data_IF_463979571108
#
_entry.id   IF_463979571108
#
_cell.length_a   1.000
_cell.length_b   1.000
_cell.length_c   1.000
_cell.angle_alpha   90.00
_cell.angle_beta   90.00
_cell.angle_gamma   90.00
#
_symmetry.space_group_name_H-M   'P 1'
#
loop_
_entity.id
_entity.type
_entity.pdbx_description
1 polymer ?
#
# COMPACT_ATOMS: atom_id res chain seq x y z
N UNK A 1 -46.40 10.82 12.98
CA UNK A 1 -45.55 9.76 12.22
C UNK A 1 -44.12 10.49 11.58
N UNK A 2 -44.89 11.74 10.87
CA UNK A 2 -44.00 12.15 9.94
C UNK A 2 -42.91 12.88 10.70
N UNK A 3 -42.95 13.64 11.94
CA UNK A 3 -41.87 14.10 12.67
C UNK A 3 -40.60 13.68 13.10
N UNK A 4 -41.38 12.05 13.61
CA UNK A 4 -40.56 10.63 14.22
C UNK A 4 -39.47 10.07 12.99
N UNK A 5 -39.89 10.12 11.95
CA UNK A 5 -39.32 9.86 10.40
C UNK A 5 -38.31 10.58 10.32
N UNK A 6 -38.65 12.01 10.28
CA UNK A 6 -37.56 13.22 10.15
C UNK A 6 -36.57 13.19 11.23
N UNK A 7 -36.93 12.99 12.40
CA UNK A 7 -35.83 12.94 13.62
C UNK A 7 -34.90 11.69 13.62
N UNK A 8 -35.72 10.05 13.13
CA UNK A 8 -34.58 9.30 13.03
C UNK A 8 -33.82 9.18 11.59
N UNK A 9 -34.16 9.64 10.78
CA UNK A 9 -33.95 10.10 9.68
C UNK A 9 -32.53 11.04 9.74
N UNK A 10 -32.51 11.85 10.56
CA UNK A 10 -31.64 13.45 10.99
C UNK A 10 -30.71 12.74 11.96
N UNK A 11 -31.38 11.86 12.42
CA UNK A 11 -30.05 11.17 13.92
C UNK A 11 -28.85 10.06 12.70
N UNK A 12 -30.01 8.97 11.71
CA UNK A 12 -29.00 8.61 11.16
C UNK A 12 -28.02 9.05 10.31
N UNK A 13 -28.70 10.27 9.40
CA UNK A 13 -27.25 11.07 8.91
C UNK A 13 -26.09 11.28 9.57
N UNK A 14 -26.86 11.72 11.07
CA UNK A 14 -25.84 12.14 11.56
C UNK A 14 -24.77 11.35 11.96
N UNK A 15 -25.22 10.02 12.68
CA UNK A 15 -24.01 9.23 12.55
C UNK A 15 -23.43 8.47 11.76
N UNK A 16 -23.99 8.69 10.24
CA UNK A 16 -23.37 8.17 9.10
C UNK A 16 -21.94 9.51 8.92
N UNK A 17 -22.40 10.41 9.17
CA UNK A 17 -21.75 11.43 9.09
C UNK A 17 -20.30 11.66 9.79
N UNK A 18 -20.86 11.14 11.50
CA UNK A 18 -19.68 11.36 12.66
C UNK A 18 -18.81 9.94 11.89
N UNK A 19 -19.42 8.64 11.53
CA UNK A 19 -18.60 7.63 11.37
C UNK A 19 -17.51 7.81 10.19
N UNK A 20 -18.24 8.55 8.76
CA UNK A 20 -17.26 9.24 7.92
C UNK A 20 -16.08 10.41 8.30
N UNK A 21 -16.60 11.02 9.13
CA UNK A 21 -15.50 11.91 9.77
C UNK A 21 -14.52 11.49 10.58
N UNK A 22 -15.01 10.31 11.57
CA UNK A 22 -13.72 9.60 12.10
C UNK A 22 -13.58 8.19 11.51
N UNK A 23 -13.60 8.07 10.81
CA UNK A 23 -13.31 6.37 10.54
C UNK A 23 -11.93 5.35 10.71
N UNK A 24 -12.25 4.56 11.13
CA UNK A 24 -11.12 4.36 12.28
C UNK A 24 -9.66 3.73 11.06
N UNK A 25 -8.54 3.98 11.22
CA UNK A 25 -7.30 3.24 10.64
C UNK A 25 -7.72 1.95 10.07
N UNK A 26 -8.15 1.55 11.55
CA UNK A 26 -8.21 -0.24 11.23
C UNK A 26 -9.13 -0.85 10.07
N UNK A 27 -10.38 -0.04 9.46
CA UNK A 27 -10.75 -0.27 8.13
C UNK A 27 -9.92 -0.37 6.72
N UNK A 28 -8.92 0.28 6.75
CA UNK A 28 -8.11 0.30 5.66
C UNK A 28 -6.90 -1.29 5.48
N UNK A 29 -7.17 -1.84 6.74
CA UNK A 29 -6.24 -3.38 6.74
C UNK A 29 -7.12 -4.11 6.48
N UNK A 30 -8.46 -3.71 6.90
CA UNK A 30 -9.36 -5.26 5.73
C UNK A 30 -9.48 -4.78 4.58
N UNK A 31 -9.82 -3.47 4.23
CA UNK A 31 -9.14 -3.38 2.72
C UNK A 31 -8.14 -4.20 1.95
N UNK A 32 -7.15 -3.36 2.41
CA UNK A 32 -5.75 -4.29 1.98
C UNK A 32 -6.04 -5.93 1.86
N UNK A 33 -6.26 -6.49 3.12
CA UNK A 33 -5.88 -7.76 3.09
C UNK A 33 -7.11 -8.47 1.92
N UNK A 34 -8.28 -7.69 2.03
CA UNK A 34 -9.15 -8.04 0.42
C UNK A 34 -8.78 -7.88 -0.34
N UNK A 35 -7.90 -7.24 -0.72
CA UNK A 35 -7.46 -6.92 -2.42
C UNK A 35 -6.07 -7.50 -2.55
N UNK A 36 -5.05 -8.00 -1.71
CA UNK A 36 -3.95 -8.79 -1.67
C UNK A 36 -4.58 -10.14 -1.39
N UNK A 37 -5.75 -11.03 -1.00
CA UNK A 37 -5.76 -11.70 -1.02
C UNK A 37 -5.32 -12.10 0.39
N UNK A 38 -4.63 -11.90 1.17
CA UNK A 38 -4.68 -11.91 2.89
C UNK A 38 -3.18 -11.82 2.87
N UNK A 39 -2.30 -11.72 1.75
CA UNK A 39 -0.64 -11.44 1.90
C UNK A 39 -0.11 -10.32 2.18
N UNK A 40 -0.88 -9.38 2.10
CA UNK A 40 -0.61 -7.94 2.70
C UNK A 40 -2.07 -7.71 3.93
N UNK A 41 -0.53 -7.29 5.02
CA UNK A 41 -2.00 -6.59 5.93
C UNK A 41 -0.98 -5.50 6.99
N UNK A 42 -2.13 -4.50 7.30
CA UNK A 42 -1.54 -3.36 8.37
C UNK A 42 -1.79 -3.84 9.71
N UNK A 43 -0.15 -3.91 10.36
CA UNK A 43 -0.48 -4.04 11.71
C UNK A 43 0.05 -2.96 12.44
N UNK A 44 -0.80 -3.05 13.59
CA UNK A 44 -0.77 -1.94 14.73
C UNK A 44 -1.33 -0.34 13.59
N UNK A 45 -2.54 -0.75 12.98
CA UNK A 45 -3.10 0.56 12.50
C UNK A 45 -3.84 1.24 13.60
N UNK A 46 -3.15 2.97 13.95
CA UNK A 46 -3.54 3.48 14.74
C UNK A 46 -4.00 5.42 13.84
N UNK A 47 -5.14 5.65 14.79
CA UNK A 47 -5.30 6.85 13.74
C UNK A 47 -6.84 6.63 13.21
N UNK A 48 -7.25 7.45 12.07
CA UNK A 48 -8.17 7.77 11.39
C UNK A 48 -7.57 7.16 9.84
N UNK A 49 -8.75 7.34 8.67
CA UNK A 49 -8.78 6.24 7.49
C UNK A 49 -8.11 7.69 6.95
N UNK A 50 -8.19 9.31 7.64
CA UNK A 50 -7.87 10.36 7.24
C UNK A 50 -6.77 10.40 7.74
N UNK A 51 -5.94 10.40 8.60
CA UNK A 51 -4.83 10.74 9.20
C UNK A 51 -4.11 9.05 10.53
N UNK A 52 -3.55 8.47 9.72
CA UNK A 52 -3.24 7.49 10.75
C UNK A 52 -1.39 7.27 10.49
N UNK A 53 -1.50 5.62 10.99
CA UNK A 53 -0.19 5.19 10.78
C UNK A 53 -0.12 3.70 10.87
N UNK A 54 0.68 3.00 9.89
CA UNK A 54 0.95 1.48 10.83
C UNK A 54 2.04 0.75 9.92
N UNK A 55 2.26 -0.42 10.56
CA UNK A 55 3.30 -1.00 9.87
C UNK A 55 2.73 -2.08 8.58
N UNK A 56 3.19 -2.30 7.59
CA UNK A 56 3.00 -3.02 6.07
C UNK A 56 4.04 -4.77 6.78
N UNK A 57 2.71 -5.66 6.90
CA UNK A 57 2.77 -6.88 6.98
C UNK A 57 2.72 -7.61 6.07
N UNK A 58 3.51 -9.08 5.99
CA UNK A 58 2.71 -10.39 5.24
C UNK A 58 2.50 -11.31 6.09
N UNK A 59 1.36 -11.67 5.66
CA UNK A 59 0.73 -13.00 6.35
C UNK A 59 0.53 -14.03 5.29
N UNK A 60 1.31 -15.37 5.30
CA UNK A 60 1.03 -16.05 4.47
C UNK A 60 -0.08 -17.20 4.55
N UNK A 61 -1.51 -16.52 5.61
CA UNK A 61 -2.26 -16.79 5.13
C UNK A 61 -3.49 -15.64 6.45
N UNK A 62 -4.60 -15.87 6.17
CA UNK A 62 -5.75 -14.59 6.76
C UNK A 62 -5.89 -14.62 8.28
N UNK A 63 -5.41 -16.05 8.53
CA UNK A 63 -4.96 -16.48 10.20
C UNK A 63 -3.42 -16.21 10.71
N UNK A 64 -2.25 -16.52 9.62
CA UNK A 64 -1.00 -16.27 10.25
C UNK A 64 -0.68 -15.09 10.62
N UNK A 65 0.12 -15.70 11.67
CA UNK A 65 1.14 -14.06 12.23
C UNK A 65 2.02 -13.38 11.29
N UNK A 66 1.62 -11.95 11.44
CA UNK A 66 1.66 -11.31 10.88
C UNK A 66 3.32 -10.71 10.65
N UNK A 67 3.84 -10.67 9.60
CA UNK A 67 5.49 -10.77 9.40
C UNK A 67 6.17 -9.07 8.71
N UNK A 68 6.19 -8.26 9.82
CA UNK A 68 6.91 -6.85 9.07
C UNK A 68 7.36 -7.05 7.89
N UNK A 69 7.33 -6.40 6.75
CA UNK A 69 7.82 -6.71 5.62
C UNK A 69 8.89 -5.54 5.19
N UNK A 70 8.02 -4.09 5.27
CA UNK A 70 9.27 -3.14 5.40
C UNK A 70 9.79 -2.63 6.37
N UNK A 71 10.49 -2.10 6.86
CA UNK A 71 11.00 -1.09 7.98
C UNK A 71 10.36 -0.02 8.07
N UNK A 72 10.32 -0.24 9.60
CA UNK A 72 9.96 1.60 10.02
C UNK A 72 8.24 1.39 9.68
N UNK A 73 7.69 2.75 9.91
CA UNK A 73 6.34 2.55 10.28
C UNK A 73 5.81 3.50 9.03
N UNK A 74 4.46 3.13 8.61
CA UNK A 74 4.10 4.04 7.22
C UNK A 74 2.71 4.88 7.81
N UNK A 75 3.28 6.33 7.72
CA UNK A 75 2.26 7.13 8.11
C UNK A 75 1.43 8.02 6.67
N UNK A 76 0.27 7.85 6.66
CA UNK A 76 -0.73 8.47 5.45
C UNK A 76 -1.61 9.82 6.37
N UNK A 77 -1.59 10.88 4.69
CA UNK A 77 -2.19 11.72 5.26
C UNK A 77 -3.56 11.66 4.05
N UNK A 78 -4.84 11.73 3.76
CA UNK A 78 -5.74 11.65 2.74
C UNK A 78 -6.69 12.73 3.22
N UNK A 79 -6.78 13.45 2.26
CA UNK A 79 -7.63 14.88 2.23
C UNK A 79 -9.53 13.91 2.09
N UNK A 80 -10.42 14.56 3.28
CA UNK A 80 -11.35 14.22 3.33
C UNK A 80 -12.11 15.03 1.84
N UNK A 81 -11.43 16.06 0.60
CA UNK A 81 -11.46 16.26 -0.11
C UNK A 81 -11.92 15.01 -1.12
N UNK A 82 -11.48 13.58 -1.15
CA UNK A 82 -11.91 12.56 -1.73
C UNK A 82 -12.87 12.13 -1.94
N UNK A 83 -13.85 12.50 -0.78
CA UNK A 83 -15.31 12.61 -0.69
C UNK A 83 -16.14 13.34 -1.78
N UNK A 84 -15.13 14.62 -2.10
CA UNK A 84 -15.54 15.53 -3.28
C UNK A 84 -15.34 15.30 -4.68
N UNK A 85 -14.33 13.80 -4.78
CA UNK A 85 -13.96 13.21 -5.87
C UNK A 85 -12.50 13.83 -6.26
N UNK A 86 -11.59 14.41 -5.07
CA UNK A 86 -10.63 14.94 -5.52
C UNK A 86 -9.51 13.99 -4.60
N UNK A 87 -8.70 13.28 -4.99
CA UNK A 87 -8.15 12.37 -4.24
C UNK A 87 -6.81 13.22 -3.58
N UNK A 88 -6.10 12.88 -2.97
CA UNK A 88 -4.99 14.25 -2.43
C UNK A 88 -4.46 12.93 -0.97
N UNK A 89 -3.78 12.37 -1.38
CA UNK A 89 -3.04 11.30 -0.56
C UNK A 89 -1.54 11.41 -0.31
N UNK A 90 -0.79 11.44 0.83
CA UNK A 90 0.34 11.98 1.11
C UNK A 90 0.80 10.61 2.16
N UNK A 91 1.64 9.68 1.20
CA UNK A 91 2.38 8.36 2.44
C UNK A 91 4.09 8.51 2.42
N UNK A 92 4.25 8.68 3.53
CA UNK A 92 5.16 9.04 4.45
C UNK A 92 5.86 7.63 5.07
N UNK A 93 7.42 7.28 4.99
CA UNK A 93 8.11 6.04 5.68
C UNK A 93 9.38 6.49 5.51
N UNK A 94 9.88 6.92 6.76
CA UNK A 94 11.52 7.44 6.77
C UNK A 94 12.64 6.17 6.12
N UNK A 95 12.17 5.08 7.02
CA UNK A 95 13.40 3.78 7.03
C UNK A 95 13.05 3.38 5.49
N UNK A 96 11.95 3.06 5.02
CA UNK A 96 11.92 2.28 3.77
C UNK A 96 11.84 3.11 2.35
N UNK A 97 11.36 4.69 2.29
CA UNK A 97 10.89 5.29 1.17
C UNK A 97 11.89 6.26 1.52
N UNK A 98 12.20 6.37 -0.44
CA UNK A 98 13.42 7.91 -0.35
C UNK A 98 13.21 9.22 -0.21
N UNK A 99 11.68 9.33 -0.52
CA UNK A 99 10.67 10.42 -0.24
C UNK A 99 9.08 9.98 -0.01
N UNK A 100 8.61 11.27 0.92
CA UNK A 100 6.83 10.80 1.11
C UNK A 100 6.41 10.84 -0.54
N UNK A 101 5.70 9.87 -0.52
CA UNK A 101 4.78 9.55 -2.03
C UNK A 101 3.90 10.73 -1.94
N UNK A 102 3.12 10.89 -3.14
CA UNK A 102 2.26 11.90 -2.79
C UNK A 102 1.28 11.37 -4.11
N UNK A 103 0.23 10.86 -3.83
CA UNK A 103 -1.17 10.82 -5.05
C UNK A 103 -2.31 11.67 -5.24
N UNK A 104 -2.14 12.33 -6.14
CA UNK A 104 -3.04 13.67 -6.32
C UNK A 104 -4.33 13.11 -7.70
N UNK A 105 -5.19 13.60 -7.79
CA UNK A 105 -6.00 13.76 -9.17
C UNK A 105 -7.65 13.82 -8.75
N UNK A 106 -8.36 12.61 -9.00
CA UNK A 106 -9.51 12.46 -9.23
C UNK A 106 -10.08 10.87 -9.23
N UNK A 107 -11.33 10.15 -8.97
CA UNK A 107 -11.32 8.71 -8.67
C UNK A 107 -10.91 8.20 -10.11
N UNK A 108 -11.01 9.05 -11.13
CA UNK A 108 -10.90 8.67 -12.65
C UNK A 108 -9.29 8.18 -12.48
N UNK A 109 -8.87 8.96 -12.32
CA UNK A 109 -7.50 9.96 -13.19
C UNK A 109 -6.59 10.40 -11.55
N UNK A 110 -5.40 9.62 -11.73
CA UNK A 110 -4.62 9.74 -10.12
C UNK A 110 -3.25 9.89 -10.75
N UNK A 111 -2.46 10.73 -9.99
CA UNK A 111 -0.99 10.46 -10.85
C UNK A 111 0.07 10.22 -9.28
N UNK A 112 1.01 9.11 -9.23
CA UNK A 112 1.72 8.77 -8.12
C UNK A 112 2.80 9.44 -8.50
N UNK A 113 2.80 10.58 -7.61
CA UNK A 113 4.91 10.80 -7.58
C UNK A 113 5.83 10.27 -7.68
N UNK A 114 6.73 10.54 -8.14
CA UNK A 114 8.09 9.92 -8.03
C UNK A 114 8.96 8.81 -6.63
N UNK A 115 9.19 8.11 -6.70
CA UNK A 115 10.00 8.07 -5.03
C UNK A 115 10.72 6.10 -5.51
N UNK A 116 11.46 5.98 -4.49
CA UNK A 116 12.02 4.53 -4.37
C UNK A 116 11.69 4.33 -2.71
N UNK A 117 11.40 2.98 -3.08
CA UNK A 117 11.22 2.13 -2.05
C UNK A 117 12.81 1.09 -1.52
N UNK A 118 12.84 0.85 -1.13
CA UNK A 118 13.80 -0.18 -0.56
C UNK A 118 13.60 -0.85 0.81
N UNK A 119 13.54 -2.79 0.03
CA UNK A 119 12.91 -3.90 1.12
C UNK A 119 14.60 -4.53 1.20
N UNK A 120 14.71 -5.10 2.29
CA UNK A 120 15.46 -6.43 2.37
C UNK A 120 15.02 -7.79 2.06
N UNK A 121 15.35 -8.26 1.27
CA UNK A 121 15.29 -9.47 -0.06
C UNK A 121 14.74 -10.68 1.37
N UNK A 122 15.31 -10.67 2.02
CA UNK A 122 15.17 -11.62 3.83
C UNK A 122 13.83 -11.30 3.99
N UNK A 123 12.95 -9.88 3.69
CA UNK A 123 11.57 -10.43 4.50
C UNK A 123 10.61 -10.90 3.46
N UNK A 124 10.80 -10.84 2.41
CA UNK A 124 10.21 -11.27 1.64
C UNK A 124 9.65 -12.66 1.84
N UNK A 125 10.45 -13.87 2.79
CA UNK A 125 9.79 -14.85 3.12
C UNK A 125 8.63 -14.25 3.89
N UNK A 126 8.65 -13.55 4.85
CA UNK A 126 7.19 -13.48 5.34
C UNK A 126 6.30 -13.50 4.68
N UNK A 127 5.86 -13.55 2.98
CA UNK A 127 4.98 -13.69 2.44
C UNK A 127 4.55 -15.00 2.08
N UNK A 128 5.36 -15.49 2.54
CA UNK A 128 5.00 -17.50 2.80
C UNK A 128 5.54 -18.12 1.34
N UNK A 129 5.01 -19.54 1.31
CA UNK A 129 5.66 -20.31 -0.06
C UNK A 129 4.81 -19.16 -1.48
N UNK A 130 6.32 -19.78 -2.57
CA UNK A 130 7.70 -20.13 -2.51
C UNK A 130 8.90 -19.31 -1.46
N UNK A 131 8.94 -18.03 -1.49
CA UNK A 131 9.34 -17.34 -1.19
C UNK A 131 10.32 -17.66 0.17
N UNK A 132 9.21 -17.78 1.43
CA UNK A 132 10.02 -18.57 2.56
C UNK A 132 10.84 -20.07 1.82
N UNK A 133 10.98 -20.77 1.33
CA UNK A 133 11.73 -21.56 0.91
C UNK A 133 13.02 -21.26 0.49
N UNK A 134 12.87 -20.06 -0.64
CA UNK A 134 13.85 -19.33 -1.39
C UNK A 134 14.58 -18.54 -0.54
N UNK A 135 14.09 -18.44 0.43
CA UNK A 135 14.56 -17.58 1.22
C UNK A 135 15.71 -16.08 1.03
N UNK A 136 15.69 -15.34 0.07
CA UNK A 136 16.02 -15.11 -0.27
C UNK A 136 16.69 -13.56 0.32
N UNK A 137 18.57 -13.34 0.33
CA UNK A 137 19.34 -12.62 1.32
C UNK A 137 19.33 -11.35 -0.21
N UNK A 138 19.73 -9.74 0.55
CA UNK A 138 20.24 -8.98 -0.16
C UNK A 138 19.63 -7.96 0.01
N UNK A 139 19.95 -6.80 -0.97
CA UNK A 139 18.91 -5.11 -0.97
C UNK A 139 17.95 -5.45 -2.06
N UNK A 140 16.49 -4.88 -1.93
CA UNK A 140 15.63 -4.83 -3.47
C UNK A 140 15.79 -3.40 -3.22
N UNK A 141 15.42 -2.14 -4.19
CA UNK A 141 15.32 -1.02 -4.48
C UNK A 141 14.48 -1.06 -5.57
N UNK A 142 13.48 -0.80 -5.51
CA UNK A 142 11.96 -0.35 -6.67
C UNK A 142 11.89 1.26 -6.34
N UNK A 143 12.18 1.76 -7.81
CA UNK A 143 11.92 2.92 -7.90
C UNK A 143 11.27 3.19 -9.12
N UNK A 144 10.64 4.26 -9.42
CA UNK A 144 9.55 4.92 -10.42
C UNK A 144 9.33 6.26 -10.45
N UNK A 145 9.49 6.63 -12.06
CA UNK A 145 8.94 8.23 -12.51
C UNK A 145 7.60 8.19 -12.21
N UNK A 146 7.17 9.98 -12.05
CA UNK A 146 5.70 10.50 -12.17
C UNK A 146 4.89 8.87 -12.87
N UNK A 147 3.84 8.10 -12.10
CA UNK A 147 2.87 7.64 -12.57
C UNK A 147 1.53 7.54 -12.85
N UNK A 148 1.22 7.55 -14.11
CA UNK A 148 0.02 7.84 -14.09
C UNK A 148 -0.98 7.15 -14.18
N UNK A 149 -2.15 6.86 -13.35
CA UNK A 149 -3.00 6.01 -13.02
C UNK A 149 -4.35 5.96 -13.39
N UNK A 150 -5.05 5.50 -15.00
CA UNK A 150 -6.45 6.16 -14.84
C UNK A 150 -7.81 4.82 -14.99
N UNK A 151 -8.65 4.71 -14.57
CA UNK A 151 -10.19 4.08 -13.78
C UNK A 151 -10.38 3.78 -15.46
N UNK A 152 -10.49 2.70 -15.82
CA UNK A 152 -11.62 2.60 -17.21
C UNK A 152 -12.38 1.24 -16.74
N UNK A 153 -13.58 1.30 -17.51
CA UNK A 153 -14.74 0.26 -17.56
C UNK A 153 -14.49 -1.05 -17.37
N UNK A 154 -13.06 -1.64 -16.88
CA UNK A 154 -12.77 -2.60 -16.79
C UNK A 154 -11.74 -2.64 -15.75
N UNK A 155 -10.71 -2.06 -16.02
CA UNK A 155 -9.52 -1.32 -15.12
C UNK A 155 -9.09 -1.01 -14.69
N UNK A 156 -7.69 -0.44 -14.10
CA UNK A 156 -6.78 0.70 -14.09
C UNK A 156 -5.95 0.50 -14.75
N UNK A 157 -5.60 1.02 -15.98
CA UNK A 157 -4.43 1.17 -17.18
C UNK A 157 -3.60 2.06 -16.13
N UNK A 158 -1.83 1.59 -16.21
CA UNK A 158 -0.72 2.33 -15.92
C UNK A 158 0.07 3.07 -16.66
N UNK A 159 0.54 4.21 -16.59
CA UNK A 159 1.63 4.62 -17.53
C UNK A 159 2.35 5.13 -16.92
N UNK A 160 4.20 4.69 -17.21
CA UNK A 160 4.81 5.11 -16.70
C UNK A 160 6.06 3.97 -16.55
N UNK A 161 7.28 4.50 -15.96
CA UNK A 161 8.23 3.70 -15.72
C UNK A 161 8.55 3.20 -13.86
N UNK A 162 9.01 2.19 -14.53
CA UNK A 162 9.88 1.52 -12.93
C UNK A 162 11.06 0.89 -12.99
N UNK A 163 11.97 0.95 -12.11
CA UNK A 163 13.27 0.09 -12.40
C UNK A 163 13.38 -0.56 -11.00
N UNK A 164 13.63 -1.80 -10.90
CA UNK A 164 13.72 -2.73 -9.73
C UNK A 164 15.27 -2.89 -9.86
N UNK A 165 16.11 -2.35 -8.81
CA UNK A 165 17.60 -3.30 -8.81
C UNK A 165 17.58 -3.94 -7.72
N UNK A 166 18.25 -5.30 -7.43
CA UNK A 166 18.45 -6.10 -7.00
C UNK A 166 20.27 -6.04 -6.73
N UNK A 167 20.26 -5.91 -5.57
CA UNK A 167 21.95 -6.11 -5.08
C UNK A 167 22.11 -6.87 -3.92
N UNK A 168 23.56 -7.79 -4.49
CA UNK A 168 23.92 -8.60 -3.47
C UNK A 168 23.17 -9.79 -3.28
N UNK A 169 22.33 -10.13 -4.33
CA UNK A 169 20.96 -11.00 -4.06
C UNK A 169 21.59 -12.64 -3.60
N UNK A 170 21.21 -13.28 -2.78
CA UNK A 170 21.36 -14.68 -2.16
C UNK A 170 20.32 -15.42 -2.46
N UNK A 171 20.56 -16.66 -2.32
CA UNK A 171 19.20 -17.75 -2.10
C UNK A 171 20.24 -19.06 -1.22
N UNK A 172 19.36 -19.41 -0.37
CA UNK A 172 19.27 -20.69 0.72
C UNK A 172 19.48 -22.00 -0.51
N UNK A 173 18.86 -21.68 -1.15
CA UNK A 173 18.98 -22.81 -2.53
C UNK A 173 19.99 -22.78 -3.75
N UNK A 174 21.14 -21.48 -3.90
CA UNK A 174 22.15 -21.92 -4.07
C UNK A 174 23.42 -21.78 -3.47
N UNK A 175 24.28 -22.54 -3.48
CA UNK A 175 25.76 -22.93 -2.95
C UNK A 175 26.17 -21.48 -3.50
N UNK A 176 26.13 -20.63 -4.42
CA UNK A 176 26.75 -19.53 -5.18
C UNK A 176 26.49 -18.22 -4.67
N UNK A 177 27.07 -17.49 -3.56
CA UNK A 177 26.97 -16.34 -2.97
C UNK A 177 28.26 -15.11 -3.17
N UNK A 178 27.09 -13.82 -3.79
CA UNK A 178 25.89 -13.38 -4.12
C UNK A 178 25.35 -14.16 -5.95
N UNK A 179 24.76 -14.09 -6.51
CA UNK A 179 23.75 -14.84 -7.46
C UNK A 179 24.05 -13.68 -7.96
N UNK A 180 24.67 -11.99 -7.79
CA UNK A 180 24.66 -11.29 -8.52
C UNK A 180 23.87 -9.76 -8.27
N UNK A 181 24.30 -8.89 -9.35
CA UNK A 181 23.22 -7.78 -9.43
C UNK A 181 22.45 -7.85 -10.54
N UNK A 182 20.94 -7.38 -10.08
CA UNK A 182 19.99 -7.42 -11.73
C UNK A 182 19.29 -5.92 -11.03
N UNK A 183 18.96 -5.40 -12.62
CA UNK A 183 18.18 -4.24 -12.96
C UNK A 183 17.69 -4.38 -14.35
N UNK A 184 16.24 -4.39 -13.33
CA UNK A 184 15.35 -4.80 -14.30
C UNK A 184 14.47 -3.46 -14.40
N UNK A 185 14.25 -2.57 -15.89
CA UNK A 185 13.52 -1.80 -16.39
C UNK A 185 12.24 -2.26 -16.50
N UNK A 186 10.98 -1.61 -15.93
CA UNK A 186 10.22 -1.59 -16.76
C UNK A 186 9.04 -0.35 -17.15
N UNK A 187 8.89 -0.43 -18.29
CA UNK A 187 8.06 0.30 -19.03
C UNK A 187 6.39 -0.32 -19.08
N UNK A 188 5.59 0.78 -18.18
CA UNK A 188 4.21 0.45 -18.18
C UNK A 188 2.92 1.47 -19.58
N UNK A 189 2.41 0.83 -20.03
CA UNK A 189 2.09 1.75 -21.48
C UNK A 189 0.84 1.27 -21.42
N UNK A 190 -0.64 1.17 -20.67
CA UNK A 190 -1.83 0.77 -20.56
C UNK A 190 -2.11 -0.41 -19.39
N UNK A 191 -3.06 -1.30 -19.71
CA UNK A 191 -3.29 -2.45 -18.92
C UNK A 191 -2.48 -3.43 -18.56
#
# INVERSE_FOLDING_TARGET
MRRLVIWLAAALVTVALTLLMFCPAAWMASFLERQTAGRLTLGDAQGTLWHGSAFIGGAPGLHDPVTPLLPGRFSWRLSPAVLLGQVDLELENPSALSQAIRVNGSWWQWQVGPAAITLPAERLAGLGAPLNTVQLSGEMRLSWAPLQMTRQAGGIGITGSMALELNDIASRLSPIKPLGAYHLALDWHGR
#
